data_IF_238257754300
#
_entry.id   IF_238257754300
#
_cell.length_a   1.000
_cell.length_b   1.000
_cell.length_c   1.000
_cell.angle_alpha   90.00
_cell.angle_beta   90.00
_cell.angle_gamma   90.00
#
_symmetry.space_group_name_H-M   'P 1'
#
loop_
_entity.id
_entity.type
_entity.pdbx_description
1 polymer ?
#
# COMPACT_ATOMS: atom_id res chain seq x y z
N UNK A 1 -13.52 -4.97 -5.64
CA UNK A 1 -13.50 -4.22 -4.71
C UNK A 1 -12.09 -3.43 -4.79
N UNK A 2 -12.13 -1.93 -5.08
CA UNK A 2 -11.08 -1.15 -4.92
C UNK A 2 -10.72 -0.07 -3.43
N UNK A 3 -11.79 -0.63 -2.47
CA UNK A 3 -11.20 0.04 -1.01
C UNK A 3 -10.61 -0.11 -0.19
N UNK A 4 -9.36 -0.88 -0.83
CA UNK A 4 -8.43 -1.49 0.00
C UNK A 4 -6.58 -1.09 -0.27
N UNK A 5 -6.87 -0.08 -0.93
CA UNK A 5 -5.31 0.21 -1.16
C UNK A 5 -4.86 1.32 0.22
N UNK A 6 -5.70 2.20 0.20
CA UNK A 6 -5.47 3.26 0.94
C UNK A 6 -5.66 2.34 2.59
N UNK A 7 -6.53 1.58 3.26
CA UNK A 7 -6.14 0.62 4.20
C UNK A 7 -5.30 -0.28 4.10
N UNK A 8 -4.30 -1.00 3.27
CA UNK A 8 -3.12 -1.70 3.28
C UNK A 8 -1.76 -0.39 3.26
N UNK A 9 -2.08 0.61 2.86
CA UNK A 9 -1.10 2.04 3.16
C UNK A 9 -0.90 2.28 4.84
N UNK A 10 -2.32 2.43 5.34
CA UNK A 10 -2.52 2.79 6.54
C UNK A 10 -1.89 1.94 7.43
N UNK A 11 -2.46 0.56 7.24
CA UNK A 11 -1.88 -1.03 8.03
C UNK A 11 -0.10 -0.68 7.80
N UNK A 12 0.51 -0.71 6.62
CA UNK A 12 1.66 -0.79 6.91
C UNK A 12 2.84 0.45 7.56
N UNK A 13 1.96 1.38 7.46
CA UNK A 13 2.52 2.63 8.22
C UNK A 13 2.29 2.68 10.00
N UNK A 14 1.88 1.35 10.31
CA UNK A 14 0.94 1.26 11.57
C UNK A 14 2.33 -0.09 12.21
N UNK A 15 2.26 -0.71 10.65
CA UNK A 15 3.56 -2.36 11.20
C UNK A 15 4.80 -1.04 11.46
N UNK A 16 5.46 0.08 10.67
CA UNK A 16 6.52 0.82 10.87
C UNK A 16 6.44 1.50 11.80
N UNK A 17 5.45 2.24 12.51
CA UNK A 17 5.19 2.51 14.01
C UNK A 17 5.56 1.87 15.23
N UNK A 18 5.05 0.89 14.51
CA UNK A 18 5.62 -0.66 15.88
C UNK A 18 7.13 -1.05 15.26
N UNK A 19 7.56 -1.49 14.61
CA UNK A 19 9.05 -1.65 14.03
C UNK A 19 9.44 -0.60 14.90
N UNK A 20 9.68 0.77 14.61
CA UNK A 20 10.40 1.42 15.71
C UNK A 20 10.23 2.10 17.32
N UNK A 21 8.91 1.35 17.32
CA UNK A 21 9.02 1.49 18.94
C UNK A 21 9.71 0.29 19.56
N UNK A 22 9.86 -0.95 18.96
CA UNK A 22 10.65 -1.82 19.61
C UNK A 22 11.50 -1.74 18.92
N UNK A 23 12.16 -1.31 18.19
CA UNK A 23 13.89 -1.03 18.09
C UNK A 23 13.92 -0.24 19.44
N UNK A 24 12.85 1.24 19.36
CA UNK A 24 13.73 2.04 20.78
C UNK A 24 13.72 0.81 21.93
N UNK A 25 12.87 0.16 21.61
CA UNK A 25 12.65 -0.87 23.10
C UNK A 25 14.02 -1.75 23.10
N UNK A 26 14.42 -2.04 22.06
CA UNK A 26 15.91 -2.67 21.89
C UNK A 26 16.90 -2.10 22.62
N UNK A 27 17.28 -1.01 22.47
CA UNK A 27 18.40 0.70 22.72
C UNK A 27 17.82 0.57 24.13
N UNK A 28 17.12 0.47 24.81
CA UNK A 28 17.18 0.83 26.33
C UNK A 28 17.13 -0.55 26.92
N UNK A 29 16.90 -1.59 26.27
CA UNK A 29 17.38 -2.72 26.85
C UNK A 29 19.23 -3.00 26.36
N UNK A 30 19.76 -2.81 25.34
CA UNK A 30 21.36 -2.28 25.50
C UNK A 30 22.12 -1.37 26.75
N UNK A 31 21.07 -0.56 26.72
CA UNK A 31 21.55 -0.11 28.06
C UNK A 31 21.15 -0.66 29.55
N UNK A 32 20.44 -1.32 29.58
CA UNK A 32 20.15 -1.87 30.36
C UNK A 32 21.18 -3.05 30.62
N UNK A 33 21.13 -3.96 29.45
CA UNK A 33 22.75 -4.81 29.27
C UNK A 33 23.86 -4.45 29.98
N UNK A 34 24.28 -3.03 29.43
CA UNK A 34 25.25 -2.59 29.25
C UNK A 34 25.97 -2.29 31.38
N UNK A 35 24.37 -1.84 31.94
CA UNK A 35 24.84 -1.61 32.74
C UNK A 35 24.57 -2.82 33.84
N UNK A 36 24.32 -3.91 33.35
CA UNK A 36 24.23 -4.94 34.19
C UNK A 36 25.73 -5.87 33.77
N UNK A 37 26.15 -5.51 33.06
CA UNK A 37 27.76 -6.16 32.58
C UNK A 37 28.82 -5.22 33.23
N UNK A 38 28.18 -3.81 34.00
CA UNK A 38 29.16 -3.53 34.65
C UNK A 38 28.94 -3.57 35.97
N UNK A 39 27.58 -3.95 36.58
CA UNK A 39 27.60 -4.18 37.85
C UNK A 39 27.95 -5.44 38.41
N UNK A 40 28.73 -5.48 39.96
CA UNK A 40 29.42 -6.73 40.00
C UNK A 40 28.06 -7.82 40.75
N UNK A 41 28.11 -9.08 41.12
CA UNK A 41 26.89 -9.46 41.29
C UNK A 41 25.78 -9.63 40.38
N UNK A 42 26.16 -9.57 39.15
CA UNK A 42 24.10 -9.79 38.34
C UNK A 42 24.13 -11.51 38.08
N UNK A 43 22.92 -11.73 38.55
CA UNK A 43 22.60 -13.24 38.55
C UNK A 43 22.86 -13.47 36.82
N UNK A 44 23.54 -14.90 36.72
CA UNK A 44 23.60 -15.28 35.07
C UNK A 44 21.85 -15.33 34.38
N UNK A 45 20.86 -15.61 35.26
CA UNK A 45 19.47 -15.59 34.52
C UNK A 45 19.14 -14.52 34.22
N UNK A 46 19.52 -13.30 35.09
CA UNK A 46 19.09 -12.28 34.93
C UNK A 46 19.38 -11.48 33.25
N UNK A 47 20.82 -11.61 32.79
CA UNK A 47 21.10 -11.42 31.66
C UNK A 47 21.35 -12.13 30.60
N UNK A 48 20.80 -13.18 31.08
CA UNK A 48 19.91 -14.05 30.06
C UNK A 48 18.66 -13.88 29.48
N UNK A 49 17.80 -13.18 30.41
CA UNK A 49 16.14 -12.91 30.48
C UNK A 49 16.44 -11.86 29.23
N UNK A 50 17.69 -10.88 29.81
CA UNK A 50 17.43 -9.56 28.77
C UNK A 50 18.09 -9.69 27.63
N UNK A 51 18.95 -10.40 27.22
CA UNK A 51 19.68 -10.85 26.21
C UNK A 51 18.33 -11.63 25.06
N UNK A 52 17.88 -12.31 25.68
CA UNK A 52 16.51 -13.09 24.69
C UNK A 52 15.11 -12.23 24.52
N UNK A 53 15.51 -11.10 25.47
CA UNK A 53 14.43 -10.16 25.04
C UNK A 53 14.65 -9.16 24.12
N UNK A 54 15.82 -8.77 23.90
CA UNK A 54 16.52 -7.74 23.18
C UNK A 54 16.82 -8.43 21.57
N UNK A 55 16.93 -9.84 21.69
CA UNK A 55 16.93 -10.81 20.43
C UNK A 55 15.48 -10.27 19.69
N UNK A 56 14.46 -10.62 20.46
CA UNK A 56 13.01 -10.89 20.76
C UNK A 56 12.54 -9.47 19.95
N UNK A 57 13.54 -8.43 20.90
CA UNK A 57 12.66 -7.20 19.99
C UNK A 57 13.50 -6.94 18.97
N UNK A 58 14.11 -7.33 18.65
CA UNK A 58 15.23 -7.04 17.05
C UNK A 58 14.45 -7.60 15.93
N UNK A 59 14.49 -8.95 15.97
CA UNK A 59 13.80 -10.12 15.04
C UNK A 59 12.42 -9.63 14.87
N UNK A 60 11.41 -8.92 15.90
CA UNK A 60 10.07 -8.84 15.71
C UNK A 60 10.01 -7.09 15.21
N UNK A 61 10.88 -6.23 15.31
CA UNK A 61 10.98 -5.31 14.57
C UNK A 61 11.19 -5.40 13.00
N UNK A 62 12.27 -6.34 12.64
CA UNK A 62 12.49 -6.50 11.23
C UNK A 62 11.58 -7.32 10.33
N UNK A 63 10.65 -7.91 11.02
CA UNK A 63 9.64 -8.82 10.69
C UNK A 63 8.74 -7.89 10.26
N UNK A 64 8.09 -7.05 11.47
CA UNK A 64 7.04 -5.98 10.82
C UNK A 64 7.85 -4.72 9.48
N UNK A 65 8.75 -4.16 10.16
CA UNK A 65 9.47 -3.91 8.63
C UNK A 65 10.18 -4.33 7.05
N UNK A 66 9.93 -5.94 7.35
CA UNK A 66 9.98 -6.78 6.54
C UNK A 66 8.09 -6.68 5.58
N UNK A 67 7.47 -6.83 6.55
CA UNK A 67 5.92 -6.68 6.34
C UNK A 67 5.36 -5.76 5.59
N UNK A 68 5.69 -4.11 6.52
CA UNK A 68 5.34 -3.15 5.89
C UNK A 68 5.59 -3.23 4.52
N UNK A 69 6.98 -3.34 4.27
CA UNK A 69 7.64 -3.32 2.64
C UNK A 69 7.04 -4.42 1.82
N UNK A 70 6.49 -5.32 2.42
CA UNK A 70 5.43 -5.94 1.28
C UNK A 70 4.32 -5.57 1.03
N UNK A 71 3.72 -4.84 2.02
CA UNK A 71 2.55 -4.61 1.82
C UNK A 71 2.39 -3.27 1.12
N UNK A 72 3.21 -2.45 1.04
CA UNK A 72 3.82 -1.03 -0.05
C UNK A 72 3.57 -1.86 -1.19
N UNK A 73 4.87 -2.53 -1.62
CA UNK A 73 4.76 -2.93 -2.39
C UNK A 73 3.77 -3.74 -3.30
N UNK A 74 2.68 -3.81 -2.66
CA UNK A 74 1.70 -5.07 -2.92
C UNK A 74 0.52 -4.12 -3.49
N UNK A 75 0.30 -2.75 -2.50
CA UNK A 75 -0.55 -1.48 -2.66
C UNK A 75 0.14 -0.82 -4.74
N UNK A 76 1.42 -0.51 -4.32
CA UNK A 76 2.00 -0.19 -5.62
C UNK A 76 1.56 -0.84 -7.11
N UNK A 77 1.64 -1.80 -6.29
CA UNK A 77 1.41 -2.48 -7.54
C UNK A 77 0.14 -2.77 -8.50
N UNK A 78 -0.89 -2.93 -7.07
CA UNK A 78 -2.19 -3.07 -7.33
C UNK A 78 -2.77 -2.16 -8.06
N UNK A 79 -2.25 -0.65 -7.78
CA UNK A 79 -2.31 0.73 -8.26
C UNK A 79 -2.05 1.16 -9.20
N UNK A 80 -0.72 0.26 -9.94
CA UNK A 80 -0.84 0.36 -11.26
C UNK A 80 -1.13 -0.10 -12.10
N UNK A 81 -1.71 -1.71 -11.96
CA UNK A 81 -2.67 -2.35 -12.89
C UNK A 81 -4.21 -2.16 -12.52
N UNK A 82 -4.37 -0.78 -11.65
CA UNK A 82 -5.77 -0.28 -11.82
C UNK A 82 -6.01 1.23 -12.89
N UNK A 83 -4.52 1.32 -12.91
CA UNK A 83 -4.46 2.46 -14.39
C UNK A 83 -4.20 1.69 -15.73
N UNK A 84 -3.72 0.92 -15.28
CA UNK A 84 -3.35 -0.11 -16.73
C UNK A 84 -4.79 -0.44 -17.62
N UNK A 85 -5.85 -0.78 -16.65
CA UNK A 85 -6.82 -1.59 -17.22
C UNK A 85 -8.16 -0.36 -17.64
N UNK A 86 -7.67 1.18 -17.59
CA UNK A 86 -8.56 2.45 -17.87
C UNK A 86 -7.63 3.17 -18.79
N UNK A 87 -7.08 2.25 -20.00
CA UNK A 87 -6.55 2.73 -21.67
C UNK A 87 -7.23 2.06 -22.48
N UNK A 88 -7.69 2.83 -23.48
CA UNK A 88 -7.93 4.36 -23.74
C UNK A 88 -9.60 4.36 -24.29
N UNK A 89 -10.22 4.99 -23.76
CA UNK A 89 -11.62 5.58 -24.14
C UNK A 89 -11.39 5.88 -25.52
N UNK A 90 -12.35 5.53 -26.91
CA UNK A 90 -11.84 5.38 -28.35
C UNK A 90 -11.49 6.55 -28.58
N UNK A 91 -10.59 6.46 -29.44
CA UNK A 91 -10.64 7.70 -30.83
C UNK A 91 -12.02 6.89 -31.82
N UNK A 92 -13.16 7.27 -31.53
CA UNK A 92 -14.32 6.93 -32.65
C UNK A 92 -13.83 7.91 -33.49
N UNK A 93 -14.34 7.20 -34.78
CA UNK A 93 -13.64 7.69 -35.65
C UNK A 93 -15.06 8.30 -36.65
N UNK A 94 -14.15 9.68 -36.80
CA UNK A 94 -15.79 10.50 -37.24
C UNK A 94 -16.06 9.65 -38.74
N UNK A 95 -17.50 9.73 -38.86
CA UNK A 95 -17.89 9.08 -40.30
C UNK A 95 -17.46 10.03 -41.47
N UNK A 96 -17.03 8.73 -42.68
CA UNK A 96 -17.38 9.74 -43.70
C UNK A 96 -18.67 9.88 -44.22
N UNK A 97 -19.36 11.31 -44.46
CA UNK A 97 -20.24 11.38 -44.68
C UNK A 97 -20.00 12.17 -45.47
N UNK A 98 -20.15 10.76 -46.76
CA UNK A 98 -20.10 11.21 -48.63
C UNK A 98 -21.06 11.84 -48.85
N UNK A 99 -20.95 13.33 -49.10
CA UNK A 99 -21.59 14.18 -49.97
C UNK A 99 -22.25 13.36 -51.48
N UNK A 100 -23.77 12.89 -51.55
CA UNK A 100 -24.06 13.21 -52.95
C UNK A 100 -25.45 13.74 -52.80
N UNK A 101 -26.19 14.64 -53.38
CA UNK A 101 -27.41 15.24 -53.26
C UNK A 101 -28.13 14.49 -54.56
N UNK A 102 -29.81 14.22 -54.65
CA UNK A 102 -30.44 14.84 -55.80
C UNK A 102 -31.72 15.09 -54.88
N UNK A 103 -32.42 15.94 -55.18
CA UNK A 103 -32.52 16.18 -56.30
C UNK A 103 -34.42 15.89 -56.79
N UNK A 104 -35.90 16.25 -56.07
CA UNK A 104 -36.85 15.90 -56.71
C UNK A 104 -38.13 15.94 -55.90
N UNK A 105 -39.10 16.70 -55.77
CA UNK A 105 -40.76 16.34 -55.70
C UNK A 105 -41.66 16.59 -54.61
N UNK A 106 -42.04 17.92 -55.21
CA UNK A 106 -43.28 18.25 -54.29
C UNK A 106 -44.22 17.19 -54.09
N UNK A 107 -44.77 17.17 -53.43
CA UNK A 107 -46.87 17.03 -53.15
C UNK A 107 -47.10 16.71 -51.76
N UNK A 108 -47.64 18.09 -51.16
CA UNK A 108 -48.72 18.43 -51.65
C UNK A 108 -50.19 17.33 -50.64
N UNK A 109 -50.90 18.26 -49.54
CA UNK A 109 -52.06 17.20 -48.96
C UNK A 109 -52.64 17.54 -47.90
N UNK A 110 -53.64 17.57 -47.42
CA UNK A 110 -53.87 18.34 -45.67
C UNK A 110 -54.31 17.53 -45.37
N UNK A 111 -54.22 17.19 -43.79
CA UNK A 111 -55.01 17.13 -42.43
C UNK A 111 -56.54 17.28 -42.85
N UNK A 112 -57.08 15.86 -42.03
CA UNK A 112 -58.07 15.82 -40.99
C UNK A 112 -58.02 14.61 -39.81
N UNK A 113 -58.73 14.63 -39.00
CA UNK A 113 -59.06 15.05 -37.90
C UNK A 113 -59.43 14.37 -36.31
#
# INVERSE_FOLDING_TARGET
MPARIPAIIAHAEVLRADARALAACAERLRAVEAGLKAGDGTPPWLRAAVTAHLAACVTAAADLESSARHLLRYAEKAGAGHAEDMGPAGTQRPGDEGSAGHDGGRESGPAVG
#
